data_IF_209334586110
#
_entry.id   IF_209334586110
#
_cell.length_a   1.000
_cell.length_b   1.000
_cell.length_c   1.000
_cell.angle_alpha   90.00
_cell.angle_beta   90.00
_cell.angle_gamma   90.00
#
_symmetry.space_group_name_H-M   'P 1'
#
loop_
_entity.id
_entity.type
_entity.pdbx_description
1 polymer ?
#
# COMPACT_ATOMS: atom_id res chain seq x y z
N UNK A 1 19.23 -45.09 -0.54
CA UNK A 1 19.18 -43.42 -0.71
C UNK A 1 20.01 -42.87 0.08
N UNK A 2 20.34 -43.38 1.43
CA UNK A 2 21.15 -42.80 2.58
C UNK A 2 22.71 -42.51 2.45
N UNK A 3 23.17 -43.36 1.16
CA UNK A 3 24.30 -43.07 1.08
C UNK A 3 24.68 -42.64 0.10
N UNK A 4 23.79 -41.43 -0.37
CA UNK A 4 24.01 -40.20 -1.43
C UNK A 4 24.28 -38.91 -0.49
N UNK A 5 24.25 -38.75 0.92
CA UNK A 5 23.61 -37.17 1.32
C UNK A 5 24.61 -36.50 1.04
N UNK A 6 26.00 -36.63 1.13
CA UNK A 6 27.14 -36.01 1.49
C UNK A 6 27.79 -35.46 -0.66
N UNK A 7 27.58 -35.99 -1.31
CA UNK A 7 28.25 -35.73 -2.76
C UNK A 7 27.20 -34.70 -3.25
N UNK A 8 27.35 -34.05 -3.89
CA UNK A 8 26.95 -32.78 -4.65
C UNK A 8 26.89 -33.20 -6.35
N UNK A 9 25.83 -34.24 -6.20
CA UNK A 9 25.87 -34.74 -8.40
C UNK A 9 24.53 -34.58 -8.65
N UNK A 10 24.44 -34.29 -10.24
CA UNK A 10 23.20 -34.57 -10.82
C UNK A 10 22.41 -35.77 -10.43
N UNK A 11 21.15 -35.78 -10.83
CA UNK A 11 20.53 -37.35 -10.96
C UNK A 11 20.85 -37.30 -12.60
N UNK A 12 20.22 -38.29 -12.96
CA UNK A 12 20.88 -38.77 -14.65
C UNK A 12 19.28 -39.41 -14.59
N UNK A 13 18.79 -38.95 -16.28
CA UNK A 13 17.86 -39.82 -16.73
C UNK A 13 17.86 -41.65 -16.37
N UNK A 14 16.91 -42.37 -15.92
CA UNK A 14 17.02 -43.67 -15.41
C UNK A 14 16.83 -44.26 -17.29
N UNK A 15 17.32 -45.52 -17.73
CA UNK A 15 17.27 -46.02 -19.35
C UNK A 15 15.88 -47.00 -18.75
N UNK A 16 15.68 -47.65 -17.37
CA UNK A 16 14.64 -48.23 -16.77
C UNK A 16 13.08 -47.69 -17.18
N UNK A 17 12.57 -48.50 -18.18
CA UNK A 17 11.31 -48.05 -18.37
C UNK A 17 10.31 -48.50 -17.22
N UNK A 18 9.41 -47.67 -17.23
CA UNK A 18 8.49 -47.73 -15.99
C UNK A 18 7.04 -48.61 -16.26
N UNK A 19 6.86 -49.02 -17.49
CA UNK A 19 5.45 -49.64 -18.08
C UNK A 19 6.20 -50.18 -19.22
N UNK A 20 6.59 -51.51 -19.88
CA UNK A 20 6.27 -51.73 -20.95
C UNK A 20 5.13 -52.78 -21.73
N UNK A 21 5.04 -52.24 -22.50
CA UNK A 21 3.48 -52.96 -23.51
C UNK A 21 3.98 -54.44 -23.26
N UNK A 22 5.59 -54.76 -23.42
CA UNK A 22 5.51 -56.46 -23.92
C UNK A 22 6.20 -57.15 -22.78
N UNK A 23 6.12 -56.59 -21.52
CA UNK A 23 6.78 -57.00 -19.77
C UNK A 23 5.85 -57.00 -19.32
N UNK A 24 4.49 -56.27 -18.94
CA UNK A 24 4.04 -56.04 -18.45
C UNK A 24 3.73 -56.99 -16.86
N UNK A 25 3.72 -57.91 -17.06
CA UNK A 25 3.67 -59.60 -16.19
C UNK A 25 5.26 -59.42 -15.61
N UNK A 26 6.36 -59.13 -16.18
CA UNK A 26 7.76 -59.58 -15.96
C UNK A 26 8.07 -58.23 -15.09
N UNK A 27 8.16 -58.38 -13.43
CA UNK A 27 8.37 -57.61 -12.37
C UNK A 27 10.43 -57.93 -12.62
N UNK A 28 11.23 -56.80 -13.15
CA UNK A 28 12.66 -56.61 -12.22
C UNK A 28 13.24 -55.64 -11.49
N UNK A 29 13.94 -56.28 -10.99
CA UNK A 29 13.94 -55.13 -9.44
C UNK A 29 15.08 -53.56 -10.04
N UNK A 30 14.98 -52.62 -9.55
CA UNK A 30 15.87 -51.29 -9.82
C UNK A 30 17.54 -51.79 -9.95
N UNK A 31 17.70 -52.69 -9.50
CA UNK A 31 19.36 -53.10 -9.09
C UNK A 31 20.14 -53.74 -10.61
N UNK A 32 18.34 -54.24 -11.06
CA UNK A 32 18.44 -55.64 -12.30
C UNK A 32 18.11 -54.31 -13.73
N UNK A 33 17.32 -53.66 -13.58
CA UNK A 33 17.02 -52.65 -14.73
C UNK A 33 18.20 -51.36 -15.39
N UNK A 34 19.02 -50.59 -13.90
CA UNK A 34 19.46 -49.74 -13.69
C UNK A 34 21.21 -49.93 -14.23
N UNK A 35 21.22 -49.36 -15.42
CA UNK A 35 22.80 -49.04 -15.88
C UNK A 35 23.66 -48.52 -15.03
N UNK A 36 24.72 -48.55 -15.07
CA UNK A 36 25.81 -47.89 -14.14
C UNK A 36 26.40 -46.47 -15.28
N UNK A 37 25.84 -45.08 -14.11
CA UNK A 37 25.48 -44.68 -14.87
C UNK A 37 26.71 -43.15 -14.31
N UNK A 38 27.86 -42.78 -15.37
CA UNK A 38 28.85 -41.73 -15.08
C UNK A 38 28.37 -40.48 -14.03
N UNK A 39 28.65 -40.85 -12.61
CA UNK A 39 28.91 -39.53 -12.01
C UNK A 39 28.80 -38.04 -12.40
N UNK A 40 28.36 -37.32 -12.69
CA UNK A 40 27.61 -35.90 -12.70
C UNK A 40 28.01 -34.81 -12.15
N UNK A 41 29.38 -34.51 -11.43
CA UNK A 41 29.53 -33.76 -10.74
C UNK A 41 28.98 -32.25 -11.02
N UNK A 42 28.16 -31.55 -9.45
CA UNK A 42 28.18 -30.11 -9.39
C UNK A 42 28.95 -29.70 -9.84
N UNK A 43 29.31 -28.92 -10.70
CA UNK A 43 30.55 -27.37 -10.31
C UNK A 43 29.96 -26.50 -9.37
N UNK A 44 30.76 -25.96 -8.68
CA UNK A 44 30.48 -24.50 -7.57
C UNK A 44 30.99 -23.38 -8.16
N UNK A 45 31.46 -23.26 -9.44
CA UNK A 45 32.13 -22.25 -9.99
C UNK A 45 30.71 -22.13 -11.17
N UNK A 46 30.08 -22.84 -11.40
CA UNK A 46 28.78 -22.67 -11.97
C UNK A 46 27.48 -21.88 -11.59
N UNK A 47 26.78 -20.94 -12.14
CA UNK A 47 26.01 -20.20 -11.09
C UNK A 47 24.17 -20.90 -11.39
N UNK A 48 24.59 -21.95 -12.21
CA UNK A 48 22.80 -22.46 -13.09
C UNK A 48 22.95 -23.58 -11.49
N UNK A 49 24.04 -24.16 -11.87
CA UNK A 49 24.61 -25.21 -10.63
C UNK A 49 23.61 -25.02 -9.25
N UNK A 50 24.81 -23.62 -8.96
CA UNK A 50 24.11 -22.96 -7.49
C UNK A 50 22.33 -22.85 -7.25
N UNK A 51 22.24 -21.87 -8.09
CA UNK A 51 20.90 -22.31 -8.47
C UNK A 51 19.87 -23.29 -8.32
N UNK A 52 20.17 -24.24 -8.80
CA UNK A 52 19.69 -25.58 -8.75
C UNK A 52 19.71 -26.03 -7.20
N UNK A 53 21.00 -26.40 -6.85
CA UNK A 53 21.40 -27.04 -5.75
C UNK A 53 20.67 -26.00 -4.33
N UNK A 54 20.51 -24.81 -4.51
CA UNK A 54 19.82 -23.81 -3.19
C UNK A 54 18.09 -24.02 -3.63
N UNK A 55 17.57 -24.59 -4.53
CA UNK A 55 15.97 -24.96 -4.59
C UNK A 55 15.68 -26.25 -4.14
N UNK A 56 16.70 -27.20 -4.23
CA UNK A 56 16.88 -28.27 -3.86
C UNK A 56 17.21 -28.90 -2.72
N UNK A 57 17.87 -27.55 -1.99
CA UNK A 57 18.17 -27.55 -0.45
C UNK A 57 16.90 -27.30 0.05
N UNK A 58 16.27 -26.10 -0.63
CA UNK A 58 15.40 -25.09 0.04
C UNK A 58 14.06 -26.44 -0.22
N UNK A 59 13.93 -27.33 -0.84
CA UNK A 59 13.16 -28.05 -1.25
C UNK A 59 12.88 -29.01 0.09
N UNK A 60 14.23 -29.76 0.14
CA UNK A 60 14.47 -30.98 1.35
C UNK A 60 14.29 -30.57 2.45
N UNK A 61 14.60 -29.28 2.65
CA UNK A 61 14.23 -28.86 3.99
C UNK A 61 12.77 -28.46 4.26
N UNK A 62 11.89 -28.15 3.59
CA UNK A 62 10.57 -28.23 3.36
C UNK A 62 10.13 -29.25 3.51
N UNK A 63 10.48 -30.40 3.08
CA UNK A 63 9.84 -31.67 3.11
C UNK A 63 10.10 -32.40 4.80
N UNK A 64 11.36 -31.89 5.07
CA UNK A 64 11.88 -32.37 6.31
C UNK A 64 10.86 -32.02 7.58
N UNK A 65 9.91 -30.58 7.17
CA UNK A 65 8.88 -30.15 7.91
C UNK A 65 7.72 -30.31 8.77
N UNK A 66 7.55 -31.12 10.08
CA UNK A 66 6.28 -31.36 10.37
C UNK A 66 5.07 -30.45 10.40
N UNK A 67 4.01 -30.96 10.37
CA UNK A 67 3.00 -30.06 10.07
C UNK A 67 2.92 -28.54 9.64
N UNK A 68 3.64 -27.76 8.80
CA UNK A 68 4.20 -27.23 8.09
C UNK A 68 2.93 -26.87 7.35
N UNK A 69 2.43 -25.44 7.85
CA UNK A 69 1.22 -25.04 7.29
C UNK A 69 1.92 -23.35 7.09
N UNK A 70 2.29 -22.67 6.43
CA UNK A 70 2.34 -21.27 6.16
C UNK A 70 1.33 -20.45 6.11
N UNK A 71 0.12 -20.97 5.96
CA UNK A 71 -0.65 -19.99 5.46
C UNK A 71 -0.74 -19.83 4.06
N UNK A 72 -1.89 -19.76 2.99
CA UNK A 72 -1.81 -19.15 1.24
C UNK A 72 -2.13 -17.79 1.49
N UNK A 73 -2.79 -17.12 2.26
CA UNK A 73 -2.46 -15.28 2.60
C UNK A 73 -1.43 -14.85 3.38
N UNK A 74 -0.81 -15.50 4.64
CA UNK A 74 0.61 -14.93 4.88
C UNK A 74 1.58 -15.07 3.90
N UNK A 75 1.90 -16.09 3.57
CA UNK A 75 1.97 -17.04 1.63
C UNK A 75 1.98 -15.45 0.81
N UNK A 76 1.23 -15.10 0.50
CA UNK A 76 1.24 -13.91 -0.31
C UNK A 76 1.48 -12.66 0.25
N UNK A 77 1.48 -12.15 1.40
CA UNK A 77 1.45 -10.96 2.31
C UNK A 77 3.05 -11.00 2.58
N UNK A 78 3.93 -11.95 3.03
CA UNK A 78 5.39 -12.03 2.64
C UNK A 78 6.01 -11.45 1.05
N UNK A 79 5.75 -12.00 0.46
CA UNK A 79 5.69 -11.65 -1.57
C UNK A 79 5.64 -10.22 -1.03
N UNK A 80 4.16 -9.79 -1.15
CA UNK A 80 3.91 -8.60 -1.30
C UNK A 80 4.74 -7.65 -0.63
N UNK A 81 5.02 -7.67 0.74
CA UNK A 81 6.18 -7.20 1.61
C UNK A 81 7.49 -6.82 0.90
N UNK A 82 7.91 -8.25 0.32
CA UNK A 82 9.62 -8.16 -0.13
C UNK A 82 9.43 -7.24 -1.66
N UNK A 83 8.30 -7.80 -2.45
CA UNK A 83 7.83 -6.77 -3.54
C UNK A 83 8.14 -5.50 -3.34
N UNK A 84 7.31 -4.82 -2.38
CA UNK A 84 7.49 -3.33 -2.05
C UNK A 84 8.28 -2.93 -1.60
N UNK A 85 9.11 -3.56 -0.60
CA UNK A 85 10.84 -3.30 -0.23
C UNK A 85 11.64 -2.76 -1.46
N UNK A 86 11.37 -3.56 -2.45
CA UNK A 86 11.80 -3.61 -4.08
C UNK A 86 11.34 -2.62 -5.37
N UNK A 87 10.40 -2.06 -4.48
CA UNK A 87 9.67 -1.15 -5.38
C UNK A 87 8.75 -1.52 -6.68
N UNK A 88 8.45 -2.68 -6.83
CA UNK A 88 7.91 -3.77 -7.54
C UNK A 88 6.47 -4.11 -7.37
N UNK A 89 5.90 -3.49 -6.04
CA UNK A 89 4.67 -3.89 -5.88
C UNK A 89 4.60 -2.28 -5.16
N UNK A 90 2.81 -2.12 -4.52
CA UNK A 90 2.51 -0.77 -4.10
C UNK A 90 1.75 -1.85 -2.83
N UNK A 91 1.71 -1.21 -2.03
CA UNK A 91 0.89 -1.68 -0.76
C UNK A 91 -0.97 -1.24 -0.55
N UNK A 92 -1.31 -1.20 -2.05
CA UNK A 92 -2.17 -1.05 -2.26
C UNK A 92 -2.71 -3.00 -3.36
N UNK A 93 -1.97 -3.44 -2.76
CA UNK A 93 -1.54 -4.86 -3.73
C UNK A 93 -1.28 -4.78 -5.14
N UNK A 94 -1.20 -3.81 -5.37
CA UNK A 94 -0.66 -3.60 -7.04
C UNK A 94 0.56 -4.00 -7.30
N UNK A 95 1.13 -4.90 -8.43
CA UNK A 95 2.03 -5.41 -8.58
C UNK A 95 2.28 -4.47 -10.13
N UNK A 96 3.89 -4.14 -10.23
CA UNK A 96 4.09 -3.21 -11.41
C UNK A 96 4.75 -4.63 -12.51
N UNK A 97 3.63 -5.25 -13.53
CA UNK A 97 3.81 -6.18 -13.79
C UNK A 97 5.26 -6.49 -14.75
N UNK A 98 5.35 -5.19 -15.80
CA UNK A 98 6.71 -5.80 -16.87
C UNK A 98 7.74 -5.06 -15.67
N UNK A 99 8.26 -4.82 -14.89
CA UNK A 99 9.13 -4.48 -13.99
C UNK A 99 9.56 -5.49 -13.11
N UNK A 100 8.71 -6.40 -12.82
CA UNK A 100 8.90 -7.72 -12.02
C UNK A 100 9.03 -8.49 -13.09
N UNK A 101 8.47 -8.95 -14.39
CA UNK A 101 8.63 -10.00 -15.52
C UNK A 101 9.96 -9.40 -16.15
N UNK A 102 10.67 -8.28 -16.35
CA UNK A 102 11.45 -8.12 -16.48
C UNK A 102 12.97 -8.66 -15.45
N UNK A 103 13.12 -7.71 -14.53
CA UNK A 103 13.86 -8.00 -13.25
C UNK A 103 14.22 -9.56 -13.00
N UNK A 104 12.96 -10.71 -13.15
CA UNK A 104 12.68 -12.20 -13.11
C UNK A 104 13.23 -13.02 -14.62
N UNK A 105 13.61 -11.98 -15.05
CA UNK A 105 14.34 -13.34 -16.60
C UNK A 105 15.50 -12.46 -16.17
N UNK A 106 15.95 -11.46 -16.10
CA UNK A 106 17.27 -10.74 -15.97
C UNK A 106 17.89 -11.55 -14.89
N UNK A 107 17.20 -11.92 -14.24
CA UNK A 107 17.58 -13.09 -12.59
C UNK A 107 18.27 -14.22 -13.22
N UNK A 108 16.76 -15.04 -14.19
CA UNK A 108 17.35 -16.54 -14.42
C UNK A 108 17.27 -16.75 -16.25
N UNK A 109 18.90 -17.80 -16.87
CA UNK A 109 18.51 -17.77 -17.72
C UNK A 109 17.44 -18.43 -18.61
N UNK A 110 17.15 -18.30 -19.57
CA UNK A 110 15.53 -18.94 -20.50
C UNK A 110 16.44 -20.63 -20.15
N UNK A 111 17.49 -20.90 -20.74
CA UNK A 111 17.69 -22.51 -20.61
C UNK A 111 17.26 -22.76 -18.99
N UNK A 112 17.71 -21.81 -18.36
CA UNK A 112 17.27 -22.88 -16.55
C UNK A 112 15.70 -22.69 -16.53
N UNK A 113 15.08 -21.77 -17.25
CA UNK A 113 13.65 -21.51 -16.50
C UNK A 113 12.82 -22.44 -17.71
N UNK A 114 13.14 -23.09 -19.23
CA UNK A 114 12.98 -23.99 -19.67
C UNK A 114 13.13 -25.55 -18.91
N UNK A 115 14.22 -25.40 -18.55
CA UNK A 115 14.63 -26.68 -17.59
C UNK A 115 13.83 -26.86 -16.83
N UNK A 116 13.38 -26.19 -15.88
CA UNK A 116 12.11 -26.20 -14.56
C UNK A 116 10.92 -25.91 -15.27
N UNK A 117 10.81 -25.65 -16.41
CA UNK A 117 9.26 -25.50 -16.87
C UNK A 117 8.74 -24.64 -16.48
N UNK A 118 9.53 -23.67 -16.07
CA UNK A 118 9.12 -21.86 -15.29
C UNK A 118 9.10 -21.34 -16.60
N UNK A 119 9.33 -21.33 -17.24
CA UNK A 119 9.23 -20.03 -18.91
C UNK A 119 7.69 -19.17 -18.62
N UNK A 120 8.38 -18.06 -18.90
CA UNK A 120 7.21 -16.72 -18.39
C UNK A 120 6.69 -16.27 -19.96
N UNK A 121 5.92 -16.90 -20.98
CA UNK A 121 5.38 -16.23 -21.72
C UNK A 121 4.86 -14.87 -22.08
N UNK A 122 4.93 -13.99 -22.56
CA UNK A 122 4.73 -12.36 -22.84
C UNK A 122 3.14 -12.26 -22.63
N UNK A 123 3.09 -13.10 -23.79
CA UNK A 123 1.61 -12.94 -24.17
C UNK A 123 -0.01 -12.90 -23.71
N UNK A 124 1.01 -13.66 -22.21
CA UNK A 124 -0.23 -14.07 -21.32
C UNK A 124 -0.11 -13.11 -19.93
N UNK A 125 -1.35 -12.08 -19.70
CA UNK A 125 -1.88 -11.87 -18.31
C UNK A 125 -2.49 -12.63 -17.38
N UNK A 126 -1.89 -13.91 -17.36
CA UNK A 126 -2.50 -14.97 -16.68
C UNK A 126 -1.22 -16.08 -16.18
N UNK A 127 0.20 -15.48 -16.40
CA UNK A 127 1.42 -16.13 -16.08
C UNK A 127 1.50 -16.66 -14.75
N UNK A 128 2.41 -18.05 -14.68
CA UNK A 128 2.40 -18.01 -13.12
C UNK A 128 2.68 -17.41 -12.27
N UNK A 129 3.76 -16.82 -12.18
CA UNK A 129 4.23 -15.60 -11.25
C UNK A 129 2.76 -14.60 -11.11
N UNK A 130 3.07 -13.99 -11.64
CA UNK A 130 1.53 -13.67 -11.01
C UNK A 130 0.40 -14.07 -11.00
N UNK A 131 0.00 -15.54 -10.87
CA UNK A 131 -1.14 -16.22 -10.31
C UNK A 131 -0.52 -16.04 -8.63
N UNK A 132 1.03 -15.90 -8.45
CA UNK A 132 1.11 -16.34 -6.62
C UNK A 132 0.76 -15.35 -6.02
N UNK A 133 0.71 -13.81 -6.81
CA UNK A 133 0.37 -12.55 -6.59
C UNK A 133 -1.19 -12.02 -6.42
N UNK A 134 -1.75 -13.36 -6.64
CA UNK A 134 -3.28 -13.03 -6.51
C UNK A 134 -3.97 -13.34 -5.36
N UNK A 135 -5.02 -13.22 -5.11
CA UNK A 135 -5.42 -13.75 -4.25
C UNK A 135 -5.82 -15.45 -3.70
N UNK A 136 -5.54 -16.08 -3.02
CA UNK A 136 -5.06 -17.32 -3.07
C UNK A 136 -6.50 -18.39 -3.18
N UNK A 137 -6.74 -18.78 -4.18
CA UNK A 137 -8.16 -19.93 -4.17
C UNK A 137 -7.38 -21.06 -3.85
N UNK A 138 -6.31 -21.74 -3.97
CA UNK A 138 -5.79 -23.55 -4.19
C UNK A 138 -4.21 -22.73 -4.67
N UNK A 139 -3.74 -23.62 -3.51
CA UNK A 139 -2.13 -23.94 -3.41
C UNK A 139 -1.56 -24.15 -5.16
N UNK A 140 -0.62 -23.02 -5.13
CA UNK A 140 -0.01 -23.04 -6.92
C UNK A 140 1.48 -23.90 -6.03
N UNK A 141 2.01 -24.54 -7.62
CA UNK A 141 2.91 -25.66 -8.06
C UNK A 141 4.46 -24.94 -6.97
N UNK A 142 4.86 -26.30 -5.64
CA UNK A 142 5.86 -25.63 -4.89
C UNK A 142 6.97 -25.21 -5.84
N UNK A 143 7.45 -25.47 -6.84
CA UNK A 143 8.62 -24.91 -7.32
C UNK A 143 8.83 -23.17 -7.67
N UNK A 144 7.55 -22.67 -8.04
CA UNK A 144 7.21 -21.43 -8.74
C UNK A 144 7.41 -20.55 -7.16
N UNK A 145 7.14 -21.36 -5.97
CA UNK A 145 7.04 -20.48 -4.87
C UNK A 145 8.83 -20.02 -4.31
N UNK A 146 9.55 -22.13 -4.81
CA UNK A 146 11.43 -21.48 -4.59
C UNK A 146 11.60 -20.36 -5.77
N UNK A 147 11.23 -20.65 -6.67
CA UNK A 147 11.98 -19.74 -8.07
C UNK A 147 11.18 -18.16 -7.38
N UNK A 148 10.59 -18.14 -6.73
CA UNK A 148 10.58 -16.89 -6.46
C UNK A 148 10.98 -16.22 -5.12
N UNK A 149 11.06 -16.78 -4.38
CA UNK A 149 11.98 -17.02 -2.68
C UNK A 149 13.12 -16.23 -3.07
N UNK A 150 13.62 -17.52 -4.17
CA UNK A 150 15.20 -17.06 -4.35
C UNK A 150 15.86 -16.10 -5.47
N UNK A 151 14.76 -15.77 -6.12
CA UNK A 151 14.83 -14.27 -6.69
C UNK A 151 14.50 -12.91 -5.82
N UNK A 152 13.59 -13.44 -4.66
CA UNK A 152 13.62 -12.08 -3.59
C UNK A 152 15.00 -12.25 -2.96
N UNK A 153 15.69 -13.14 -3.22
CA UNK A 153 17.19 -13.83 -2.50
C UNK A 153 16.81 -13.96 -0.98
N UNK A 154 15.97 -14.95 -0.41
CA UNK A 154 15.79 -15.52 0.44
C UNK A 154 16.08 -16.78 0.21
N UNK A 155 16.12 -18.31 1.48
CA UNK A 155 16.03 -19.27 1.50
C UNK A 155 14.63 -19.24 1.85
N UNK A 156 13.53 -20.72 1.73
CA UNK A 156 12.93 -20.73 2.09
C UNK A 156 12.59 -20.86 4.00
N UNK A 157 13.88 -21.07 4.60
CA UNK A 157 13.70 -21.25 5.85
C UNK A 157 13.68 -19.47 5.97
N UNK A 158 14.21 -18.60 5.64
CA UNK A 158 13.90 -17.77 6.03
C UNK A 158 13.44 -16.27 5.75
N UNK A 159 12.62 -17.10 4.35
CA UNK A 159 11.48 -16.32 3.96
C UNK A 159 10.08 -16.85 4.86
N UNK A 160 9.95 -18.22 5.25
CA UNK A 160 8.66 -18.49 6.31
C UNK A 160 8.61 -17.99 7.56
N UNK A 161 10.20 -17.94 7.69
CA UNK A 161 10.05 -17.08 9.61
C UNK A 161 10.11 -15.47 9.40
N UNK A 162 9.86 -14.81 8.39
CA UNK A 162 9.30 -13.05 8.21
C UNK A 162 8.32 -13.12 8.64
N UNK A 163 7.85 -11.99 8.91
CA UNK A 163 6.45 -11.63 9.57
C UNK A 163 5.78 -11.29 8.45
N UNK A 164 4.51 -11.55 7.88
CA UNK A 164 3.15 -11.43 7.38
C UNK A 164 2.72 -10.38 6.83
N UNK A 165 2.82 -9.88 8.06
CA UNK A 165 1.70 -8.89 8.07
C UNK A 165 2.68 -7.89 7.39
N UNK A 166 1.51 -6.58 6.51
CA UNK A 166 2.33 -5.82 6.01
C UNK A 166 1.95 -4.55 6.95
N UNK A 167 2.49 -3.84 7.39
CA UNK A 167 2.51 -2.89 8.07
C UNK A 167 2.68 -1.15 7.64
N UNK A 168 1.88 -0.57 6.71
CA UNK A 168 2.27 0.77 6.28
C UNK A 168 2.48 1.64 7.01
N UNK A 169 2.13 1.67 7.74
CA UNK A 169 2.39 3.16 9.16
C UNK A 169 2.92 2.75 10.03
N UNK A 170 3.88 1.37 9.92
CA UNK A 170 5.26 0.85 10.81
C UNK A 170 4.56 0.19 11.87
N UNK A 171 5.39 -0.07 13.26
CA UNK A 171 4.91 -0.76 14.29
C UNK A 171 4.57 0.25 15.23
N UNK A 172 3.40 0.18 15.88
CA UNK A 172 2.76 0.73 16.85
C UNK A 172 3.48 0.95 18.03
N UNK A 173 3.14 1.79 19.01
CA UNK A 173 1.69 2.93 19.68
C UNK A 173 2.33 3.97 18.22
N UNK A 174 0.90 4.65 17.68
CA UNK A 174 0.79 6.20 17.47
C UNK A 174 0.82 6.93 18.27
N UNK A 175 1.52 8.32 18.13
CA UNK A 175 1.46 9.58 18.58
C UNK A 175 -0.06 10.18 18.56
N UNK A 176 -0.28 10.44 19.94
CA UNK A 176 -1.28 11.71 19.47
C UNK A 176 -1.21 13.29 19.04
N UNK A 177 -1.85 13.37 18.14
CA UNK A 177 -1.47 14.63 17.63
C UNK A 177 -2.84 15.73 17.76
N UNK A 178 -3.32 15.56 19.29
CA UNK A 178 -4.04 16.59 19.83
C UNK A 178 -3.17 17.64 20.42
N UNK A 179 -2.98 19.03 20.07
CA UNK A 179 -2.23 20.22 20.55
C UNK A 179 -2.25 20.41 22.21
N UNK A 180 -3.31 20.04 22.63
CA UNK A 180 -3.76 20.42 23.79
C UNK A 180 -3.97 19.58 24.71
N UNK A 181 -3.79 18.35 24.11
CA UNK A 181 -3.57 17.00 25.17
C UNK A 181 -2.39 16.96 25.78
N UNK A 182 -2.65 16.19 27.15
CA UNK A 182 -1.32 15.89 28.22
C UNK A 182 -0.56 14.97 27.44
N UNK A 183 -0.79 13.85 26.43
CA UNK A 183 -0.02 13.08 26.12
C UNK A 183 0.39 13.70 24.63
N UNK A 184 0.25 14.77 24.15
CA UNK A 184 0.88 15.47 22.67
C UNK A 184 1.85 14.54 22.57
N UNK A 185 1.70 14.01 21.07
CA UNK A 185 3.14 13.62 20.63
C UNK A 185 3.85 12.18 21.04
N UNK A 186 2.60 11.70 22.66
CA UNK A 186 3.43 10.55 22.84
C UNK A 186 2.56 8.93 22.43
N UNK A 187 3.35 8.06 22.43
CA UNK A 187 2.34 7.21 22.08
C UNK A 187 1.49 6.19 22.81
N UNK A 188 0.13 6.89 21.98
CA UNK A 188 -0.84 6.26 22.87
C UNK A 188 -2.01 5.64 22.06
N UNK A 189 -1.83 5.34 20.79
CA UNK A 189 -2.96 4.83 19.98
C UNK A 189 -1.90 3.48 19.85
N UNK A 190 -2.69 2.68 19.82
CA UNK A 190 -2.51 0.98 19.82
C UNK A 190 -2.89 0.56 18.41
N UNK A 191 -3.37 0.90 17.25
CA UNK A 191 -4.09 0.28 16.49
C UNK A 191 -4.76 1.62 15.42
N UNK A 192 -4.60 1.14 14.76
CA UNK A 192 -5.48 2.14 13.42
C UNK A 192 -6.40 1.03 12.26
N UNK A 193 -7.62 2.51 11.61
CA UNK A 193 -8.37 1.70 10.60
C UNK A 193 -7.75 2.30 9.39
N UNK A 194 -7.67 1.17 8.14
CA UNK A 194 -7.04 0.67 6.92
C UNK A 194 -8.36 1.30 6.35
N UNK A 195 -8.55 2.06 5.57
CA UNK A 195 -8.99 2.34 4.10
C UNK A 195 -8.15 2.54 3.45
N UNK A 196 -8.89 1.72 2.17
CA UNK A 196 -7.83 1.54 0.94
C UNK A 196 -9.03 1.85 -0.42
N UNK A 197 -7.98 3.24 -0.95
CA UNK A 197 -8.17 3.53 -1.96
C UNK A 197 -7.92 2.52 -3.59
N UNK A 198 -8.67 1.79 -4.31
CA UNK A 198 -8.23 0.73 -4.74
C UNK A 198 -7.91 1.99 -6.31
N UNK A 199 -8.47 3.17 -6.61
CA UNK A 199 -8.36 3.74 -7.62
C UNK A 199 -6.82 4.46 -8.23
N UNK A 200 -6.15 4.78 -7.04
CA UNK A 200 -5.59 5.83 -6.68
C UNK A 200 -3.98 4.70 -6.38
N UNK A 201 -4.12 4.12 -5.93
CA UNK A 201 -3.17 3.12 -5.41
C UNK A 201 -2.65 3.98 -3.87
N UNK A 202 -3.85 4.48 -2.82
CA UNK A 202 -3.36 5.13 -1.77
C UNK A 202 -4.18 4.41 -0.41
N UNK A 203 -3.61 4.80 0.39
CA UNK A 203 -4.26 4.70 1.89
C UNK A 203 -4.52 5.26 2.29
N UNK A 204 -5.39 5.67 3.44
CA UNK A 204 -5.55 6.37 4.78
C UNK A 204 -5.96 5.26 5.79
N UNK A 205 -4.72 5.96 6.36
CA UNK A 205 -4.85 5.31 8.18
C UNK A 205 -5.38 6.42 8.87
N UNK A 206 -6.82 5.85 9.87
CA UNK A 206 -7.22 6.44 10.72
C UNK A 206 -7.01 6.41 12.01
N UNK A 207 -6.81 7.24 12.86
CA UNK A 207 -5.92 7.04 14.09
C UNK A 207 -6.92 7.62 15.58
N UNK A 208 -7.00 7.05 15.67
CA UNK A 208 -7.95 7.52 17.05
C UNK A 208 -7.63 7.38 18.66
N UNK A 209 -7.70 8.46 19.00
CA UNK A 209 -6.44 8.60 20.82
C UNK A 209 -7.89 8.76 21.75
N UNK A 210 -7.91 7.63 22.73
CA UNK A 210 -8.62 8.37 24.00
C UNK A 210 -8.81 9.68 24.39
N UNK A 211 -8.37 10.45 24.05
CA UNK A 211 -8.74 12.01 24.12
C UNK A 211 -10.05 12.52 23.13
N UNK A 212 -10.46 11.24 22.43
CA UNK A 212 -11.31 11.74 21.14
C UNK A 212 -10.48 12.29 20.01
N UNK A 213 -9.14 12.52 19.68
CA UNK A 213 -8.96 13.61 18.82
C UNK A 213 -8.54 12.46 17.70
N UNK A 214 -9.13 12.34 16.44
CA UNK A 214 -9.32 11.13 15.55
C UNK A 214 -8.83 12.12 14.11
N UNK A 215 -7.13 11.43 13.69
CA UNK A 215 -6.48 11.81 12.57
C UNK A 215 -6.56 10.80 11.32
N UNK A 216 -6.30 11.07 10.29
CA UNK A 216 -6.12 10.35 8.90
C UNK A 216 -4.81 10.78 8.74
N UNK A 217 -4.08 9.69 8.22
CA UNK A 217 -2.64 10.13 7.40
C UNK A 217 -3.09 9.60 5.79
N UNK A 218 -2.07 10.00 5.03
CA UNK A 218 -1.67 9.13 3.62
C UNK A 218 -0.74 8.37 3.50
N UNK A 219 -0.69 6.93 3.57
CA UNK A 219 0.17 6.16 3.68
C UNK A 219 0.90 5.45 2.19
N UNK A 220 1.83 4.41 2.21
CA UNK A 220 2.85 4.63 3.55
C UNK A 220 3.47 5.42 4.00
N UNK A 221 3.82 5.39 5.09
CA UNK A 221 5.13 5.95 5.82
C UNK A 221 6.05 5.62 5.04
N UNK A 222 7.05 6.83 4.69
CA UNK A 222 8.36 7.08 3.36
C UNK A 222 9.40 7.39 4.69
N UNK A 223 9.61 8.17 5.61
CA UNK A 223 9.98 8.69 6.70
C UNK A 223 9.52 8.55 8.23
N UNK A 224 10.20 8.05 9.38
CA UNK A 224 9.76 8.25 10.50
C UNK A 224 9.44 9.51 11.48
N UNK A 225 9.42 10.36 10.62
CA UNK A 225 8.70 11.82 10.42
C UNK A 225 7.36 11.89 10.06
N UNK A 226 6.71 11.19 9.18
CA UNK A 226 5.75 10.47 8.24
C UNK A 226 4.68 10.72 9.65
N UNK A 227 5.10 9.64 10.91
CA UNK A 227 4.14 9.15 12.14
C UNK A 227 3.80 10.15 12.92
N UNK A 228 4.42 11.79 12.73
CA UNK A 228 4.04 13.15 13.20
C UNK A 228 3.07 13.91 12.02
N UNK A 229 2.76 13.40 11.01
CA UNK A 229 1.92 14.03 10.34
C UNK A 229 0.42 14.33 9.90
N UNK A 230 -0.49 15.19 9.99
CA UNK A 230 -1.48 15.12 9.90
C UNK A 230 -2.16 15.47 8.42
N UNK A 231 -2.74 14.67 7.96
CA UNK A 231 -3.90 14.41 6.32
C UNK A 231 -4.73 15.03 6.21
N UNK A 232 -6.08 15.18 7.67
CA UNK A 232 -7.29 15.04 7.47
C UNK A 232 -7.50 14.96 9.12
N UNK A 233 -8.03 16.18 9.75
CA UNK A 233 -8.82 15.71 11.25
C UNK A 233 -9.94 15.64 11.01
N UNK A 234 -11.08 13.80 11.13
CA UNK A 234 -11.94 13.78 11.57
C UNK A 234 -12.63 13.86 12.60
N UNK A 235 -11.87 13.90 13.90
CA UNK A 235 -12.67 14.07 15.42
C UNK A 235 -11.57 15.10 16.09
N UNK A 236 -12.13 16.53 16.52
CA UNK A 236 -10.90 17.37 17.35
C UNK A 236 -11.17 16.47 18.82
N UNK A 237 -12.42 16.08 19.55
CA UNK A 237 -12.34 15.10 20.26
C UNK A 237 -12.20 16.02 21.40
N UNK A 238 -13.07 15.42 22.83
CA UNK A 238 -13.88 16.33 23.65
C UNK A 238 -12.28 17.25 24.12
N UNK A 239 -11.69 16.73 24.56
CA UNK A 239 -9.90 17.76 25.47
C UNK A 239 -9.83 19.34 24.61
N UNK A 240 -10.00 19.00 22.98
CA UNK A 240 -9.66 20.09 22.21
C UNK A 240 -10.94 21.72 22.19
N UNK A 241 -12.13 20.36 22.37
CA UNK A 241 -13.59 21.01 21.94
C UNK A 241 -13.68 21.73 23.68
N UNK A 242 -13.64 21.43 24.42
CA UNK A 242 -13.62 21.83 25.88
C UNK A 242 -12.67 23.04 26.04
N UNK A 243 -11.48 22.67 26.04
CA UNK A 243 -10.44 23.56 25.30
C UNK A 243 -10.98 25.10 24.79
N UNK A 244 -11.19 24.83 23.74
CA UNK A 244 -11.99 25.73 22.49
C UNK A 244 -13.44 26.66 23.47
N UNK A 245 -14.33 26.13 23.75
CA UNK A 245 -15.20 26.63 24.81
C UNK A 245 -14.78 27.35 26.21
N UNK A 246 -13.87 27.21 26.48
CA UNK A 246 -13.10 27.73 28.00
C UNK A 246 -12.35 28.89 27.17
N UNK A 247 -11.46 28.92 26.20
CA UNK A 247 -10.70 29.90 25.76
C UNK A 247 -12.22 31.07 24.68
N UNK A 248 -13.19 30.91 24.66
CA UNK A 248 -14.34 31.46 23.81
C UNK A 248 -14.71 32.10 24.58
N UNK A 249 -15.11 32.12 26.04
CA UNK A 249 -15.85 32.51 27.00
C UNK A 249 -15.12 33.62 27.54
N UNK A 250 -13.53 33.78 27.39
CA UNK A 250 -12.98 34.65 28.14
C UNK A 250 -12.29 35.60 27.12
N UNK A 251 -12.87 36.30 27.87
CA UNK A 251 -13.20 38.14 26.84
C UNK A 251 -11.11 38.73 26.80
N UNK A 252 -10.59 38.44 27.50
CA UNK A 252 -9.25 38.47 26.99
C UNK A 252 -8.39 38.15 26.81
N UNK A 253 -8.71 36.88 25.81
CA UNK A 253 -7.89 36.14 25.00
C UNK A 253 -8.24 36.51 23.75
N UNK A 254 -7.74 36.99 22.49
CA UNK A 254 -7.73 37.49 21.22
C UNK A 254 -8.07 36.30 20.07
N UNK A 255 -8.50 36.33 19.04
CA UNK A 255 -8.76 35.02 18.43
C UNK A 255 -7.91 34.59 17.74
N UNK A 256 -6.62 35.59 17.41
CA UNK A 256 -4.94 35.08 17.65
C UNK A 256 -4.94 34.40 18.16
N UNK A 257 -4.71 34.32 20.12
CA UNK A 257 -3.99 33.54 21.00
C UNK A 257 -4.80 32.72 21.05
N UNK A 258 -6.54 31.99 20.91
CA UNK A 258 -6.76 31.35 20.39
C UNK A 258 -6.57 30.32 19.13
N UNK A 259 -6.57 30.65 18.30
CA UNK A 259 -5.86 30.14 16.66
C UNK A 259 -4.42 29.46 17.51
N UNK A 260 -3.72 30.43 18.03
CA UNK A 260 -2.21 29.59 18.33
C UNK A 260 -2.12 28.53 19.21
N UNK A 261 -2.96 28.79 20.55
CA UNK A 261 -3.42 27.63 21.68
C UNK A 261 -3.84 26.27 21.07
N UNK A 262 -4.65 26.43 19.99
CA UNK A 262 -5.25 25.23 19.45
C UNK A 262 -4.49 24.55 17.85
N UNK A 263 -3.14 25.66 17.72
CA UNK A 263 -2.50 25.33 16.99
C UNK A 263 -3.26 25.23 15.41
N UNK A 264 -4.76 26.21 15.25
CA UNK A 264 -5.15 25.96 14.02
C UNK A 264 -5.18 27.08 13.37
N UNK A 265 -5.92 28.13 12.34
CA UNK A 265 -6.08 28.96 11.63
C UNK A 265 -7.56 29.52 12.36
N UNK A 266 -7.56 30.94 12.20
CA UNK A 266 -8.71 31.58 13.29
C UNK A 266 -10.07 31.16 12.63
N UNK A 267 -10.24 31.12 10.55
CA UNK A 267 -11.05 30.42 9.98
C UNK A 267 -11.76 29.42 11.02
N UNK A 268 -10.77 28.11 11.33
CA UNK A 268 -10.98 26.78 11.99
C UNK A 268 -11.62 27.35 13.00
N UNK A 269 -11.04 28.34 13.98
CA UNK A 269 -11.37 28.66 15.26
C UNK A 269 -13.20 28.99 14.86
N UNK A 270 -13.32 29.79 14.17
CA UNK A 270 -14.94 30.36 13.91
C UNK A 270 -15.59 28.99 13.39
N UNK A 271 -15.21 28.54 12.60
CA UNK A 271 -16.11 27.26 12.55
C UNK A 271 -16.41 25.87 13.13
N UNK A 272 -15.52 25.72 13.62
CA UNK A 272 -15.66 24.89 15.23
C UNK A 272 -16.25 25.67 16.36
N UNK A 273 -16.08 27.11 16.66
CA UNK A 273 -17.43 27.20 17.47
C UNK A 273 -18.15 27.49 16.60
N UNK A 274 -18.99 27.85 15.64
CA UNK A 274 -19.98 27.65 15.25
C UNK A 274 -21.03 25.80 15.42
N UNK A 275 -19.66 25.53 14.98
CA UNK A 275 -20.89 23.61 15.23
C UNK A 275 -20.40 23.04 16.13
N UNK A 276 -20.12 23.76 17.33
CA UNK A 276 -19.81 23.81 18.71
C UNK A 276 -21.64 24.49 19.22
N UNK A 277 -22.08 25.53 18.75
CA UNK A 277 -22.97 25.97 19.22
C UNK A 277 -22.72 27.23 19.55
N UNK A 278 -21.40 28.34 20.01
CA UNK A 278 -21.24 29.36 20.51
C UNK A 278 -21.90 30.64 20.27
N UNK A 279 -21.77 31.41 21.22
CA UNK A 279 -22.76 32.48 20.64
C UNK A 279 -21.78 33.55 19.57
N UNK A 280 -21.99 33.73 18.38
CA UNK A 280 -21.66 35.05 17.84
C UNK A 280 -22.03 36.50 17.68
N UNK A 281 -21.79 37.22 17.44
CA UNK A 281 -20.13 37.07 17.57
C UNK A 281 -19.83 37.20 18.65
N UNK A 282 -18.18 36.96 19.13
CA UNK A 282 -17.69 36.22 20.15
C UNK A 282 -17.98 37.84 21.59
N UNK A 283 -18.18 36.99 22.42
CA UNK A 283 -17.60 38.17 23.91
C UNK A 283 -16.28 38.84 23.38
N UNK A 284 -16.15 40.50 23.52
CA UNK A 284 -15.12 41.30 23.62
C UNK A 284 -15.39 42.31 24.40
N UNK A 285 -14.38 42.87 25.49
CA UNK A 285 -14.72 44.21 26.22
C UNK A 285 -14.63 45.24 24.92
N UNK A 286 -13.80 45.14 23.99
CA UNK A 286 -13.67 45.92 23.18
C UNK A 286 -14.58 46.68 21.96
N UNK A 287 -15.90 45.99 21.75
CA UNK A 287 -16.72 46.41 20.72
C UNK A 287 -17.37 47.80 20.86
N UNK A 288 -17.14 48.73 20.38
CA UNK A 288 -17.68 49.64 20.51
C UNK A 288 -18.87 49.52 18.76
N UNK A 289 -19.83 49.46 19.44
CA UNK A 289 -20.93 49.38 18.05
C UNK A 289 -20.48 50.25 16.74
N UNK A 290 -19.99 50.07 15.58
CA UNK A 290 -20.14 50.52 14.80
C UNK A 290 -21.46 50.27 14.36
N UNK A 291 -22.18 51.37 14.23
CA UNK A 291 -23.66 51.42 13.38
C UNK A 291 -24.04 50.44 12.42
N UNK A 292 -25.12 49.45 12.68
CA UNK A 292 -25.36 48.28 11.36
C UNK A 292 -25.65 49.42 10.37
N UNK A 293 -24.47 49.92 9.08
CA UNK A 293 -25.41 49.99 7.98
C UNK A 293 -25.61 48.40 7.65
N UNK A 294 -27.32 49.02 6.86
CA UNK A 294 -27.87 47.27 6.54
C UNK A 294 -26.96 46.35 6.12
N UNK A 295 -26.88 45.54 6.61
CA UNK A 295 -26.38 44.22 6.34
C UNK A 295 -27.79 43.76 5.07
N UNK A 296 -27.73 43.83 4.49
CA UNK A 296 -28.36 43.18 3.30
C UNK A 296 -28.49 41.54 3.77
N UNK A 297 -29.49 41.32 3.48
CA UNK A 297 -30.11 39.95 4.14
C UNK A 297 -28.98 38.47 3.33
N UNK A 298 -28.62 37.71 3.70
CA UNK A 298 -27.82 36.90 3.30
C UNK A 298 -28.58 35.59 1.82
N UNK A 299 -28.34 36.33 0.91
CA UNK A 299 -28.36 35.75 -0.04
C UNK A 299 -28.79 34.27 -0.12
N UNK A 300 -29.84 33.79 -0.42
CA UNK A 300 -30.54 31.71 -0.59
C UNK A 300 -29.60 31.47 -1.43
N UNK A 301 -29.69 30.24 -1.24
CA UNK A 301 -29.35 29.32 -2.79
C UNK A 301 -29.92 29.62 -3.69
N UNK A 302 -31.25 30.21 -4.19
CA UNK A 302 -31.44 30.17 -5.08
C UNK A 302 -31.28 31.73 -6.02
N UNK A 303 -30.26 32.93 -5.33
CA UNK A 303 -29.97 34.13 -5.81
C UNK A 303 -28.79 33.45 -6.48
N UNK A 304 -27.36 32.46 -5.62
CA UNK A 304 -26.57 31.78 -6.46
C UNK A 304 -26.82 31.36 -7.74
N UNK A 305 -27.75 30.34 -7.70
CA UNK A 305 -28.30 29.63 -9.04
C UNK A 305 -28.11 30.45 -10.08
N UNK A 306 -29.14 31.58 -9.94
CA UNK A 306 -29.16 32.95 -11.28
C UNK A 306 -28.10 33.50 -11.58
N UNK A 307 -27.15 34.08 -10.53
CA UNK A 307 -25.98 34.51 -10.77
C UNK A 307 -24.93 33.41 -12.00
N UNK A 308 -24.98 32.08 -11.68
CA UNK A 308 -24.06 31.32 -12.37
C UNK A 308 -24.30 30.82 -13.77
N UNK A 309 -25.69 31.32 -14.12
CA UNK A 309 -26.36 30.17 -14.90
C UNK A 309 -26.00 31.70 -16.18
N UNK A 310 -26.08 32.79 -15.74
CA UNK A 310 -25.42 34.02 -16.06
C UNK A 310 -24.08 33.73 -16.93
N UNK A 311 -23.38 33.63 -15.45
CA UNK A 311 -22.10 33.56 -16.06
C UNK A 311 -21.54 32.13 -17.16
N UNK A 312 -22.26 31.50 -17.15
CA UNK A 312 -22.50 30.11 -17.87
C UNK A 312 -22.93 31.24 -19.53
N UNK A 313 -24.04 31.80 -19.59
CA UNK A 313 -24.46 32.34 -20.89
C UNK A 313 -23.30 33.11 -21.48
N UNK A 314 -22.70 33.70 -20.74
CA UNK A 314 -21.58 34.59 -20.71
C UNK A 314 -20.47 34.17 -21.08
N UNK A 315 -19.92 33.05 -20.73
CA UNK A 315 -19.08 31.56 -21.27
C UNK A 315 -18.94 31.13 -22.67
N UNK A 316 -20.56 30.74 -22.76
CA UNK A 316 -20.83 29.98 -24.12
C UNK A 316 -20.89 31.10 -25.31
N UNK A 317 -21.24 32.59 -24.92
CA UNK A 317 -20.87 33.42 -25.87
C UNK A 317 -19.45 33.80 -26.09
N UNK A 318 -18.85 33.68 -25.25
CA UNK A 318 -17.31 33.65 -25.39
C UNK A 318 -16.50 32.86 -26.46
N UNK A 319 -16.89 31.41 -26.26
CA UNK A 319 -16.66 30.48 -26.80
C UNK A 319 -17.24 30.51 -28.09
N UNK A 320 -18.28 30.96 -28.78
CA UNK A 320 -19.06 31.11 -29.68
C UNK A 320 -18.04 32.30 -30.91
N UNK A 321 -17.68 32.87 -29.91
CA UNK A 321 -16.88 34.51 -30.49
C UNK A 321 -15.73 33.91 -30.49
N UNK A 322 -14.78 32.95 -30.58
CA UNK A 322 -13.66 32.38 -30.46
C UNK A 322 -13.78 31.19 -30.88
N UNK A 323 -13.91 30.60 -31.81
CA UNK A 323 -14.20 29.41 -32.08
C UNK A 323 -12.38 28.79 -31.97
N UNK A 324 -11.40 29.19 -32.35
CA UNK A 324 -10.19 28.89 -32.43
C UNK A 324 -9.18 29.07 -31.10
N UNK A 325 -9.83 29.46 -30.56
CA UNK A 325 -9.09 30.01 -29.49
C UNK A 325 -9.04 29.22 -28.38
N UNK A 326 -7.85 28.09 -27.49
CA UNK A 326 -8.24 27.20 -26.61
C UNK A 326 -8.71 27.90 -25.01
N UNK A 327 -9.55 26.96 -24.43
CA UNK A 327 -9.52 27.20 -23.14
C UNK A 327 -8.77 28.22 -21.96
N UNK A 328 -7.52 27.85 -22.36
CA UNK A 328 -6.48 28.55 -21.80
C UNK A 328 -6.33 29.95 -21.65
N UNK A 329 -5.87 30.47 -22.92
CA UNK A 329 -6.67 31.66 -23.50
C UNK A 329 -7.56 32.11 -23.03
N UNK A 330 -8.69 31.75 -23.10
CA UNK A 330 -9.75 32.11 -22.67
C UNK A 330 -10.11 32.68 -21.72
N UNK A 331 -9.79 31.62 -20.49
CA UNK A 331 -9.43 32.09 -19.06
C UNK A 331 -8.50 32.93 -18.83
N UNK A 332 -7.50 33.26 -19.70
CA UNK A 332 -7.08 34.52 -18.35
C UNK A 332 -7.48 35.64 -19.66
N UNK A 333 -7.87 35.51 -20.58
CA UNK A 333 -8.99 36.93 -21.32
C UNK A 333 -9.93 37.36 -20.30
N UNK A 334 -10.74 36.20 -20.26
CA UNK A 334 -12.39 36.10 -19.49
C UNK A 334 -11.91 35.68 -17.97
N UNK A 335 -10.99 36.49 -17.08
CA UNK A 335 -10.91 35.68 -16.28
C UNK A 335 -12.32 35.92 -14.69
N UNK A 336 -12.68 36.89 -15.27
CA UNK A 336 -14.04 37.31 -14.10
C UNK A 336 -14.93 36.51 -14.34
N UNK A 337 -15.21 36.06 -15.61
CA UNK A 337 -15.89 34.92 -15.95
C UNK A 337 -15.84 33.88 -15.57
N UNK A 338 -14.84 33.15 -15.88
CA UNK A 338 -13.85 31.88 -15.73
C UNK A 338 -13.95 31.70 -14.24
N UNK A 339 -13.66 32.52 -13.36
CA UNK A 339 -13.71 32.41 -11.86
C UNK A 339 -14.95 31.90 -11.51
N UNK A 340 -15.98 32.18 -11.78
CA UNK A 340 -17.66 31.39 -11.22
C UNK A 340 -18.02 30.05 -11.87
N UNK A 341 -17.23 30.08 -12.94
CA UNK A 341 -17.50 28.25 -13.45
C UNK A 341 -16.33 27.49 -12.87
#
# INVERSE_FOLDING_TARGET
MKKLLGKNVFLENSTAHGRSRQTRYKLASIEQAVQAVSLRMLSSSNSVHQILLKIAQDAAWLLAQENFLPGLESTRDRYFKLLIDRGLASYAEQVRVNPLIEAFKDYYSPELLKLLQGEIREQNNSNWLLRLMRPPKHSQHPLYHLLLIQFLSYSAREFFQLSGELKPFGDGSWPCLNPVCIHFRQPQIQEYTLKRDRSHGRMTATFCCECGFTYARLGPDQSPDDRFRVGKVTAWGQVWEDFLKQLWEDSTVSLEQIANRLSVDRQTVKRQAARLGLTFPRPSPTWKQTQIGETTPPKTDEVNSVQVEAYREEWLEILRQNPDAGRAQLSSQHSRVHSWL
#
